data_IF_172881247283
#
_entry.id   IF_172881247283
#
_cell.length_a   1.000
_cell.length_b   1.000
_cell.length_c   1.000
_cell.angle_alpha   90.00
_cell.angle_beta   90.00
_cell.angle_gamma   90.00
#
_symmetry.space_group_name_H-M   'P 1'
#
loop_
_entity.id
_entity.type
_entity.pdbx_description
1 polymer ?
#
# COMPACT_ATOMS: atom_id res chain seq x y z
N UNK A 1 -13.71 10.83 23.56
CA UNK A 1 -12.80 11.94 23.89
C UNK A 1 -13.30 12.95 22.53
N UNK A 2 -13.84 13.85 22.05
CA UNK A 2 -14.10 14.76 21.10
C UNK A 2 -13.15 15.70 21.40
N UNK A 3 -11.84 15.30 20.29
CA UNK A 3 -11.46 16.00 19.85
C UNK A 3 -11.67 17.71 19.48
N UNK A 4 -11.53 18.73 20.16
CA UNK A 4 -12.28 20.21 19.63
C UNK A 4 -10.47 20.36 19.24
N UNK A 5 -11.44 20.91 17.60
CA UNK A 5 -10.07 21.69 17.00
C UNK A 5 -9.57 22.82 17.40
N UNK A 6 -8.47 22.17 17.12
CA UNK A 6 -7.21 23.47 17.89
C UNK A 6 -6.23 24.45 16.93
N UNK A 7 -6.57 25.78 16.83
CA UNK A 7 -5.75 26.31 15.67
C UNK A 7 -4.36 26.08 15.02
N UNK A 8 -3.72 24.83 15.96
CA UNK A 8 -2.51 24.50 15.68
C UNK A 8 -2.98 23.29 14.65
N UNK A 9 -4.09 22.13 14.91
CA UNK A 9 -4.36 21.10 13.95
C UNK A 9 -4.69 22.08 12.30
N UNK A 10 -5.28 23.15 12.58
CA UNK A 10 -5.29 23.73 11.03
C UNK A 10 -3.69 23.62 10.11
N UNK A 11 -2.89 24.00 11.31
CA UNK A 11 -1.19 24.06 10.61
C UNK A 11 -1.07 22.96 10.30
N UNK A 12 -1.11 22.18 11.19
CA UNK A 12 -0.80 20.86 10.20
C UNK A 12 -1.63 20.18 8.99
N UNK A 13 -3.04 20.45 9.03
CA UNK A 13 -3.55 19.96 7.70
C UNK A 13 -3.34 21.01 6.54
N UNK A 14 -2.79 22.32 7.06
CA UNK A 14 -2.05 22.94 6.01
C UNK A 14 -0.81 21.85 5.26
N UNK A 15 -0.31 22.16 6.33
CA UNK A 15 1.40 22.08 6.16
C UNK A 15 1.62 20.39 5.06
N UNK A 16 0.46 19.44 5.65
CA UNK A 16 -0.16 18.42 5.25
C UNK A 16 -0.59 18.37 3.64
N UNK A 17 -1.36 19.51 3.14
CA UNK A 17 -2.24 19.87 2.34
C UNK A 17 -0.88 20.52 1.50
N UNK A 18 -0.34 21.03 1.55
CA UNK A 18 0.87 21.93 1.03
C UNK A 18 1.98 21.14 0.82
N UNK A 19 2.65 19.90 1.55
CA UNK A 19 3.22 19.05 1.01
C UNK A 19 2.74 17.95 -0.28
N UNK A 20 1.94 17.91 0.39
CA UNK A 20 1.19 16.64 -0.70
C UNK A 20 1.11 17.46 -2.25
N UNK A 21 0.36 18.56 -2.12
CA UNK A 21 0.38 19.23 -3.60
C UNK A 21 1.72 19.61 -4.37
N UNK A 22 2.22 20.33 -3.07
CA UNK A 22 3.91 20.10 -3.90
C UNK A 22 4.85 19.08 -4.38
N UNK A 23 4.16 18.11 -3.88
CA UNK A 23 4.88 16.77 -4.74
C UNK A 23 4.38 16.29 -5.85
N UNK A 24 2.69 16.40 -5.55
CA UNK A 24 1.52 16.10 -6.68
C UNK A 24 2.32 16.95 -8.14
N UNK A 25 3.02 18.57 -7.65
CA UNK A 25 3.29 19.39 -8.90
C UNK A 25 4.45 19.19 -9.25
N UNK A 26 5.32 18.98 -8.29
CA UNK A 26 6.78 18.68 -9.01
C UNK A 26 7.25 17.51 -9.53
N UNK A 27 6.47 16.40 -9.28
CA UNK A 27 6.48 15.06 -10.10
C UNK A 27 5.67 15.04 -11.25
N UNK A 28 4.34 15.50 -11.37
CA UNK A 28 3.27 14.71 -12.27
C UNK A 28 3.78 14.75 -13.57
N UNK A 29 4.48 16.10 -13.79
CA UNK A 29 5.20 16.26 -15.36
C UNK A 29 6.48 14.97 -15.73
N UNK A 30 6.96 14.05 -14.57
CA UNK A 30 7.91 13.33 -14.61
C UNK A 30 7.28 11.90 -14.67
N UNK A 31 7.70 11.39 -15.52
CA UNK A 31 7.20 9.75 -15.78
C UNK A 31 8.45 9.03 -16.42
N UNK A 32 8.73 7.93 -15.13
CA UNK A 32 10.26 6.74 -15.36
C UNK A 32 9.54 6.24 -16.07
N UNK A 33 10.67 6.07 -17.46
CA UNK A 33 10.68 4.98 -18.58
C UNK A 33 10.26 4.02 -18.26
N UNK A 34 10.95 3.29 -17.23
CA UNK A 34 10.52 2.20 -17.08
C UNK A 34 9.00 1.50 -16.46
N UNK A 35 7.98 2.33 -16.26
CA UNK A 35 6.59 2.41 -16.54
C UNK A 35 6.52 1.83 -17.89
N UNK A 36 6.90 2.21 -18.65
CA UNK A 36 6.58 1.68 -20.18
C UNK A 36 6.54 0.32 -20.61
N UNK A 37 7.57 -0.56 -19.35
CA UNK A 37 7.96 -1.86 -19.56
C UNK A 37 6.40 -2.80 -19.28
N UNK A 38 6.09 -2.11 -18.41
CA UNK A 38 4.64 -3.24 -17.78
C UNK A 38 3.78 -2.48 -18.77
N UNK A 39 3.13 -1.07 -19.37
CA UNK A 39 2.56 -0.47 -20.44
C UNK A 39 2.93 -1.51 -21.67
N UNK A 40 3.67 -2.15 -22.19
CA UNK A 40 4.20 -2.86 -23.36
C UNK A 40 3.13 -4.18 -23.34
N UNK A 41 3.36 -4.78 -21.78
CA UNK A 41 2.79 -6.39 -22.17
C UNK A 41 1.49 -5.80 -21.80
N UNK A 42 0.98 -5.41 -21.21
CA UNK A 42 -0.90 -4.07 -21.30
C UNK A 42 -1.02 -3.97 -22.23
N UNK A 43 -0.49 -3.44 -23.28
CA UNK A 43 -0.94 -2.73 -24.78
C UNK A 43 -1.29 -4.73 -25.55
N UNK A 44 -0.28 -5.67 -25.54
CA UNK A 44 -0.27 -6.71 -25.53
C UNK A 44 -1.60 -7.86 -25.62
N UNK A 45 -1.61 -7.92 -24.09
CA UNK A 45 -2.84 -7.95 -23.37
C UNK A 45 -3.80 -7.59 -23.92
N UNK A 46 -3.84 -6.27 -23.74
CA UNK A 46 -5.67 -6.05 -24.24
C UNK A 46 -5.51 -6.01 -25.75
N UNK A 47 -4.74 -5.72 -26.80
CA UNK A 47 -4.68 -6.22 -27.95
C UNK A 47 -5.31 -7.85 -28.42
N UNK A 48 -5.06 -8.74 -27.34
CA UNK A 48 -5.61 -10.37 -27.21
C UNK A 48 -4.37 -10.89 -27.90
N UNK A 49 -3.21 -10.45 -27.76
CA UNK A 49 -1.90 -11.51 -28.19
C UNK A 49 -1.04 -11.81 -27.16
N UNK A 50 -1.71 -11.53 -25.70
CA UNK A 50 -1.26 -12.32 -24.78
C UNK A 50 -0.08 -11.43 -24.20
N UNK A 51 0.58 -12.20 -22.50
CA UNK A 51 1.43 -11.23 -21.85
C UNK A 51 2.96 -11.36 -22.80
N UNK A 52 3.56 -10.91 -23.77
CA UNK A 52 4.22 -11.33 -24.44
C UNK A 52 5.07 -9.71 -24.93
N UNK A 53 6.24 -9.83 -24.75
CA UNK A 53 7.28 -8.58 -24.94
C UNK A 53 7.22 -8.34 -26.50
N UNK A 54 7.90 -9.46 -26.75
CA UNK A 54 7.64 -9.51 -28.52
C UNK A 54 6.82 -10.45 -28.95
N UNK A 55 5.85 -10.15 -30.38
CA UNK A 55 4.68 -11.45 -30.46
C UNK A 55 5.46 -12.08 -31.12
N UNK A 56 6.51 -12.22 -31.96
CA UNK A 56 7.09 -13.11 -32.59
C UNK A 56 8.36 -14.15 -31.70
N UNK A 57 8.64 -13.63 -30.88
CA UNK A 57 9.36 -14.27 -29.82
C UNK A 57 9.14 -15.38 -28.80
N UNK A 58 9.75 -16.11 -27.96
CA UNK A 58 9.15 -16.63 -26.88
C UNK A 58 8.89 -16.14 -25.85
N UNK A 59 7.94 -16.37 -25.06
CA UNK A 59 7.33 -15.41 -24.36
C UNK A 59 8.63 -15.58 -23.04
N UNK A 60 8.63 -14.18 -22.19
CA UNK A 60 9.61 -13.70 -21.64
C UNK A 60 8.71 -13.36 -20.42
N UNK A 61 8.63 -13.57 -19.35
CA UNK A 61 8.18 -12.51 -18.35
C UNK A 61 9.21 -11.48 -17.86
N UNK A 62 9.21 -10.51 -18.36
CA UNK A 62 10.30 -9.31 -17.92
C UNK A 62 9.53 -8.09 -17.02
N UNK A 63 8.32 -8.36 -16.90
CA UNK A 63 7.83 -7.45 -15.79
C UNK A 63 7.66 -8.04 -14.28
N UNK A 64 8.17 -6.91 -13.50
CA UNK A 64 8.26 -7.36 -11.39
C UNK A 64 6.75 -6.74 -11.19
N UNK A 65 5.90 -5.81 -11.59
CA UNK A 65 4.75 -5.57 -10.86
C UNK A 65 3.48 -5.82 -11.79
N UNK A 66 3.42 -6.83 -11.85
CA UNK A 66 1.93 -7.35 -12.49
C UNK A 66 0.45 -7.09 -12.52
N UNK A 67 0.25 -6.46 -10.97
CA UNK A 67 -0.78 -5.20 -10.73
C UNK A 67 -0.76 -3.88 -11.61
N UNK A 68 0.27 -3.67 -11.81
CA UNK A 68 0.03 -2.94 -12.67
C UNK A 68 0.10 -2.77 -14.25
N UNK A 69 0.65 -3.73 -14.87
CA UNK A 69 0.41 -4.40 -15.79
C UNK A 69 -1.22 -4.51 -16.32
N UNK A 70 -1.97 -5.13 -15.04
CA UNK A 70 -3.30 -5.68 -15.02
C UNK A 70 -4.05 -3.94 -15.32
N UNK A 71 -3.37 -3.40 -14.03
CA UNK A 71 -4.34 -1.70 -14.23
C UNK A 71 -4.01 -1.19 -15.76
N UNK A 72 -2.82 -1.25 -16.39
CA UNK A 72 -2.72 -0.71 -17.79
C UNK A 72 -3.77 -1.65 -19.06
N UNK A 73 -3.64 -2.57 -19.02
CA UNK A 73 -4.22 -3.45 -19.90
C UNK A 73 -5.71 -3.33 -19.73
N UNK A 74 -6.18 -2.89 -18.87
CA UNK A 74 -7.75 -2.51 -18.24
C UNK A 74 -7.72 -1.25 -18.68
N UNK A 75 -6.98 -0.47 -18.16
CA UNK A 75 -7.09 1.24 -18.65
C UNK A 75 -7.33 1.19 -20.54
N UNK A 76 -6.68 0.69 -21.34
CA UNK A 76 -6.30 0.61 -22.18
C UNK A 76 -7.58 -0.31 -23.12
N UNK A 77 -8.31 -1.52 -22.12
CA UNK A 77 -9.33 -2.01 -23.06
C UNK A 77 -10.24 -0.98 -22.87
N UNK A 78 -10.92 0.06 -21.91
CA UNK A 78 -11.52 1.01 -21.47
C UNK A 78 -11.08 2.22 -22.42
N UNK A 79 -10.22 1.89 -23.44
CA UNK A 79 -10.06 3.25 -23.94
C UNK A 79 -9.16 4.28 -23.06
N UNK A 80 -9.03 4.56 -22.30
CA UNK A 80 -8.19 4.96 -21.44
C UNK A 80 -6.90 5.47 -21.73
N UNK A 81 -6.21 6.91 -20.69
CA UNK A 81 -4.63 6.81 -20.79
C UNK A 81 -4.47 6.65 -19.81
N UNK A 82 -3.54 4.90 -20.14
CA UNK A 82 -3.00 4.44 -18.81
C UNK A 82 -1.43 5.04 -17.94
N UNK A 83 -1.19 5.97 -18.87
CA UNK A 83 -0.09 6.39 -18.15
C UNK A 83 -0.65 7.66 -16.81
N UNK A 84 -1.58 8.43 -17.26
CA UNK A 84 -2.37 9.09 -16.10
C UNK A 84 -2.75 8.40 -15.12
N UNK A 85 -3.82 6.77 -15.39
CA UNK A 85 -4.00 6.08 -14.47
C UNK A 85 -3.16 5.50 -13.33
N UNK A 86 -1.94 4.90 -14.08
CA UNK A 86 -0.84 4.79 -13.20
C UNK A 86 -0.68 5.63 -12.29
N UNK A 87 0.12 6.57 -12.74
CA UNK A 87 -0.01 8.14 -11.70
C UNK A 87 -0.73 8.34 -10.42
N UNK A 88 -2.32 8.30 -11.50
CA UNK A 88 -3.56 8.10 -10.63
C UNK A 88 -3.37 7.32 -9.26
N UNK A 89 -2.98 6.11 -9.57
CA UNK A 89 -2.85 4.98 -8.72
C UNK A 89 -1.46 4.76 -7.71
N UNK A 90 -0.50 5.58 -8.33
CA UNK A 90 0.14 6.25 -7.49
C UNK A 90 0.03 7.14 -6.39
N UNK A 91 -0.65 8.26 -6.88
CA UNK A 91 -1.28 9.35 -5.76
C UNK A 91 -2.09 8.41 -4.69
N UNK A 92 -2.66 7.76 -5.04
CA UNK A 92 -4.10 6.97 -4.12
C UNK A 92 -3.44 6.10 -3.21
N UNK A 93 -2.31 5.25 -4.03
CA UNK A 93 -1.28 4.61 -2.78
C UNK A 93 -0.63 5.53 -2.20
N UNK A 94 -0.02 6.79 -2.24
CA UNK A 94 0.52 7.80 -1.45
C UNK A 94 -0.56 8.04 -0.10
N UNK A 95 -1.57 8.58 -0.32
CA UNK A 95 -2.87 8.70 0.24
C UNK A 95 -2.96 7.36 1.60
N UNK A 96 -3.31 6.32 1.00
CA UNK A 96 -3.37 5.28 2.13
C UNK A 96 -2.00 4.93 2.35
N UNK A 97 -0.90 4.94 2.25
CA UNK A 97 0.29 4.57 2.73
C UNK A 97 -0.07 5.83 4.00
N UNK A 98 -0.61 7.19 3.90
CA UNK A 98 -0.35 7.78 4.81
C UNK A 98 -1.32 7.68 5.60
N UNK A 99 -2.48 7.05 5.37
CA UNK A 99 -3.65 6.84 5.67
C UNK A 99 -3.09 5.35 7.20
N UNK A 100 -2.65 4.64 6.46
CA UNK A 100 -2.16 3.46 7.56
C UNK A 100 -1.03 3.78 8.37
N UNK A 101 -0.08 4.72 7.77
CA UNK A 101 1.15 5.01 8.84
C UNK A 101 0.68 5.49 10.15
N UNK A 102 -0.48 6.51 9.47
CA UNK A 102 -1.59 7.09 10.81
C UNK A 102 -2.23 6.05 11.51
N UNK A 103 -2.85 5.32 11.18
CA UNK A 103 -3.40 3.74 11.83
C UNK A 103 -2.83 2.90 12.63
N UNK A 104 -1.64 2.84 12.08
CA UNK A 104 -0.54 2.06 12.84
C UNK A 104 0.14 3.39 14.23
N UNK A 105 0.82 4.40 14.13
CA UNK A 105 0.99 4.68 14.97
C UNK A 105 -0.06 5.14 15.97
N UNK A 106 -1.59 5.07 15.97
CA UNK A 106 -2.90 5.07 16.50
C UNK A 106 -2.36 4.18 17.27
N UNK A 107 -1.71 3.04 17.38
CA UNK A 107 -1.55 1.51 18.44
C UNK A 107 -0.98 2.74 19.90
N UNK A 108 0.25 3.03 19.46
CA UNK A 108 0.85 3.78 21.00
C UNK A 108 0.72 5.53 21.21
N UNK A 109 -0.27 6.04 20.25
CA UNK A 109 0.21 7.17 20.15
C UNK A 109 -1.32 7.83 19.83
N UNK A 110 -1.67 9.61 20.58
CA UNK A 110 -2.82 9.91 20.69
C UNK A 110 -2.68 10.57 19.11
N UNK A 111 -3.78 10.43 18.87
CA UNK A 111 -4.70 11.39 17.51
C UNK A 111 -3.30 12.38 16.72
N UNK A 112 -3.46 13.22 17.70
CA UNK A 112 -2.29 14.46 16.89
C UNK A 112 -1.46 14.06 16.64
N UNK A 113 -0.53 13.14 17.82
CA UNK A 113 0.88 12.58 17.35
C UNK A 113 1.18 11.69 16.36
N UNK A 114 -0.19 11.10 15.96
CA UNK A 114 -0.07 10.01 15.18
C UNK A 114 0.20 10.60 13.68
N UNK A 115 -0.04 11.66 13.38
CA UNK A 115 0.46 12.61 12.29
C UNK A 115 1.65 12.96 12.02
N UNK A 116 2.43 12.82 13.28
CA UNK A 116 4.03 13.23 12.75
C UNK A 116 4.80 12.45 11.65
N UNK A 117 4.24 10.75 11.97
CA UNK A 117 4.99 10.11 10.92
C UNK A 117 4.32 10.28 9.48
N UNK A 118 3.08 10.75 8.79
CA UNK A 118 3.15 11.20 8.05
C UNK A 118 3.67 12.54 7.13
N UNK A 119 3.70 13.58 7.77
CA UNK A 119 4.73 14.58 7.50
C UNK A 119 5.99 14.04 7.21
N UNK A 120 6.17 13.49 8.03
CA UNK A 120 7.74 12.42 8.10
C UNK A 120 7.94 12.05 6.82
N UNK A 121 7.01 11.21 6.25
CA UNK A 121 6.98 10.14 4.97
C UNK A 121 6.88 11.65 3.86
N UNK A 122 6.25 12.55 4.03
CA UNK A 122 5.98 13.77 2.91
C UNK A 122 7.02 14.38 3.12
N UNK A 123 8.15 14.32 3.71
CA UNK A 123 9.38 15.63 4.00
C UNK A 123 10.51 14.42 2.98
N UNK A 124 10.32 13.19 2.98
CA UNK A 124 11.50 12.27 2.62
C UNK A 124 11.99 12.53 0.52
N UNK A 125 12.75 12.77 0.40
CA UNK A 125 13.22 13.37 -0.67
C UNK A 125 12.99 11.82 -1.86
N UNK A 126 12.98 10.68 -1.36
CA UNK A 126 12.51 9.25 -2.05
C UNK A 126 11.45 9.11 -2.49
N UNK A 127 10.24 9.48 -1.13
CA UNK A 127 9.15 9.53 -1.39
C UNK A 127 8.58 10.18 -2.58
N UNK A 128 8.99 11.33 -2.48
CA UNK A 128 8.65 12.30 -3.58
C UNK A 128 9.04 11.94 -4.89
N UNK A 129 10.11 11.66 -5.40
CA UNK A 129 10.81 11.02 -6.67
C UNK A 129 8.97 9.86 -6.93
N UNK A 130 9.16 9.12 -6.12
CA UNK A 130 8.27 7.33 -6.53
C UNK A 130 6.66 7.82 -6.14
N UNK A 131 6.74 8.94 -5.36
CA UNK A 131 5.12 9.18 -5.43
C UNK A 131 4.20 8.98 -6.75
N UNK A 132 5.06 9.81 -7.68
CA UNK A 132 3.70 9.66 -8.85
C UNK A 132 4.42 9.28 -10.29
N UNK A 133 5.76 9.20 -10.11
CA UNK A 133 6.89 8.57 -11.73
C UNK A 133 5.71 7.33 -12.16
N UNK A 134 4.69 6.90 -11.99
CA UNK A 134 4.11 5.57 -12.86
C UNK A 134 4.52 4.01 -12.34
N UNK A 135 4.95 4.41 -11.20
CA UNK A 135 5.62 3.05 -10.80
C UNK A 135 4.38 2.68 -9.71
N UNK A 136 4.57 1.22 -8.97
CA UNK A 136 3.63 0.32 -8.07
C UNK A 136 4.24 0.93 -7.06
N UNK A 137 5.44 1.53 -6.41
CA UNK A 137 5.94 2.28 -5.29
C UNK A 137 5.19 2.23 -4.28
N UNK A 138 4.21 3.21 -4.42
CA UNK A 138 3.39 3.78 -3.44
C UNK A 138 1.95 2.88 -3.32
N UNK A 139 1.46 1.77 -4.37
CA UNK A 139 0.58 1.18 -4.10
C UNK A 139 1.19 0.08 -3.28
N UNK A 140 2.70 -0.22 -3.72
CA UNK A 140 3.07 -1.29 -2.60
C UNK A 140 3.32 -1.24 -1.26
N UNK A 141 3.85 -0.11 -0.83
CA UNK A 141 3.58 0.46 0.59
C UNK A 141 2.94 0.70 1.28
N UNK A 142 1.37 1.39 0.55
CA UNK A 142 0.26 1.38 0.97
C UNK A 142 -0.43 -0.03 1.22
N UNK A 143 0.07 -1.17 0.55
CA UNK A 143 -0.15 -2.46 0.89
C UNK A 143 0.19 -3.09 1.92
N UNK A 144 1.75 -3.11 1.82
CA UNK A 144 2.47 -3.82 3.06
C UNK A 144 1.90 -2.94 4.20
N UNK A 145 1.54 -1.55 4.75
CA UNK A 145 1.49 -0.92 6.05
C UNK A 145 -0.15 -1.34 5.94
N UNK A 146 -1.22 -1.31 4.99
CA UNK A 146 -2.30 -2.18 5.59
C UNK A 146 -2.11 -3.31 6.19
N UNK A 147 -1.41 -3.75 5.52
CA UNK A 147 -1.18 -5.84 5.88
C UNK A 147 -0.67 -5.44 7.46
N UNK A 148 0.33 -4.74 7.66
CA UNK A 148 0.64 -4.27 9.13
C UNK A 148 -0.01 -4.04 10.24
N UNK A 149 -1.07 -2.81 9.68
CA UNK A 149 -2.35 -2.28 10.29
C UNK A 149 -3.38 -3.59 10.58
N UNK A 150 -3.77 -4.59 10.23
CA UNK A 150 -4.48 -5.40 9.86
C UNK A 150 -4.13 -6.57 10.74
N UNK A 151 -2.65 -6.89 10.65
CA UNK A 151 -1.77 -7.88 11.58
C UNK A 151 -2.40 -7.72 12.78
N UNK A 152 -1.85 -6.07 13.13
CA UNK A 152 -2.15 -6.01 14.64
C UNK A 152 -3.61 -5.94 14.93
N UNK A 153 -4.60 -5.06 14.26
CA UNK A 153 -5.92 -5.57 14.52
C UNK A 153 -6.44 -6.95 14.99
N UNK A 154 -5.83 -8.02 13.76
CA UNK A 154 -6.30 -9.67 14.28
C UNK A 154 -5.86 -10.10 15.42
N UNK A 155 -4.21 -9.34 15.74
CA UNK A 155 -3.72 -9.59 17.16
C UNK A 155 -4.33 -9.17 18.63
N UNK A 156 -5.21 -8.36 17.98
CA UNK A 156 -6.19 -7.86 18.89
C UNK A 156 -6.19 -5.82 19.57
N UNK A 157 -4.87 -5.78 19.01
CA UNK A 157 -4.60 -4.57 19.48
C UNK A 157 -5.68 -3.24 18.87
N UNK A 158 -5.60 -2.46 19.69
CA UNK A 158 -6.77 -1.24 19.98
C UNK A 158 -6.24 -0.21 19.96
N UNK A 159 -7.04 1.23 19.75
CA UNK A 159 -6.34 2.13 19.25
C UNK A 159 -6.15 3.03 20.28
N UNK A 160 -4.98 3.70 21.06
CA UNK A 160 -4.99 4.06 22.32
C UNK A 160 -6.06 5.22 21.85
N UNK A 161 -5.97 4.81 23.66
CA UNK A 161 -5.43 4.69 24.91
C UNK A 161 -6.06 3.48 25.14
N UNK A 162 -6.94 2.67 24.69
CA UNK A 162 -7.15 1.07 25.03
C UNK A 162 -6.81 0.21 24.82
N UNK A 163 -6.83 -0.38 25.72
CA UNK A 163 -6.24 -2.09 25.48
C UNK A 163 -6.15 -2.68 24.74
N UNK A 164 -5.38 -4.03 24.84
CA UNK A 164 -5.22 -5.02 23.58
C UNK A 164 -6.59 -6.07 23.64
N UNK A 165 -7.64 -5.81 23.26
CA UNK A 165 -8.69 -6.99 23.01
C UNK A 165 -8.82 -7.98 22.69
N UNK A 166 -9.36 -8.58 22.20
CA UNK A 166 -9.93 -9.73 21.60
C UNK A 166 -9.46 -10.24 20.54
N UNK A 167 -8.47 -10.93 19.67
CA UNK A 167 -8.42 -11.55 18.40
C UNK A 167 -9.83 -11.62 17.31
N UNK A 168 -9.33 -11.09 16.18
CA UNK A 168 -10.31 -10.87 15.49
C UNK A 168 -10.04 -11.64 13.92
N UNK A 169 -10.48 -12.32 13.39
CA UNK A 169 -10.08 -13.17 12.56
C UNK A 169 -10.17 -12.41 11.23
N UNK A 170 -11.56 -12.01 10.74
CA UNK A 170 -11.73 -10.98 9.75
C UNK A 170 -10.29 -9.86 9.64
N UNK A 171 -9.39 -9.64 10.29
CA UNK A 171 -8.25 -8.55 10.08
C UNK A 171 -7.17 -9.75 9.85
N UNK A 172 -7.34 -11.13 9.73
CA UNK A 172 -6.12 -11.77 9.61
C UNK A 172 -6.43 -12.06 7.77
N UNK A 173 -7.94 -12.51 7.16
CA UNK A 173 -8.25 -12.42 5.59
C UNK A 173 -7.65 -10.75 5.29
N UNK A 174 -7.83 -9.82 6.02
CA UNK A 174 -7.73 -8.47 5.04
C UNK A 174 -6.06 -8.30 5.42
N UNK A 175 -5.29 -8.40 6.21
CA UNK A 175 -3.81 -9.07 5.68
C UNK A 175 -3.32 -9.43 5.29
N UNK A 176 -3.76 -11.34 4.58
CA UNK A 176 -3.44 -11.52 3.66
C UNK A 176 -3.88 -11.58 2.19
N UNK A 177 -5.30 -11.05 2.25
CA UNK A 177 -5.52 -10.70 0.96
C UNK A 177 -4.77 -9.20 0.51
N UNK A 178 -3.99 -8.33 1.31
CA UNK A 178 -3.31 -6.85 0.89
C UNK A 178 -1.78 -7.37 0.79
N UNK A 179 -0.98 -8.06 1.54
CA UNK A 179 -0.38 -9.20 1.11
C UNK A 179 -0.01 -10.39 -0.33
N UNK A 180 -0.95 -10.52 -0.63
CA UNK A 180 -1.66 -11.28 -2.16
C UNK A 180 -0.75 -10.42 -2.65
N UNK A 181 -2.36 -8.48 -3.00
CA UNK A 181 -1.77 -8.23 -3.95
C UNK A 181 -0.87 -7.36 -3.71
N UNK A 182 0.32 -7.36 -2.53
CA UNK A 182 1.63 -6.82 -2.59
C UNK A 182 2.25 -7.59 -3.26
N UNK A 183 2.21 -8.92 -3.27
CA UNK A 183 2.84 -9.97 -4.22
C UNK A 183 2.77 -10.15 -5.57
N UNK A 184 1.44 -9.76 -6.03
CA UNK A 184 1.54 -9.17 -7.66
C UNK A 184 1.72 -8.04 -7.54
N UNK A 185 2.11 -6.82 -7.21
CA UNK A 185 2.76 -5.58 -6.94
C UNK A 185 4.24 -5.95 -6.88
N UNK A 186 5.02 -6.64 -6.41
CA UNK A 186 6.17 -6.48 -6.33
C UNK A 186 7.03 -8.17 -5.70
N UNK A 187 7.72 -8.67 -6.50
CA UNK A 187 8.30 -10.33 -6.16
C UNK A 187 9.51 -10.32 -5.00
N UNK A 188 9.04 -9.33 -3.98
CA UNK A 188 9.86 -9.60 -2.65
C UNK A 188 8.57 -9.59 -1.50
N UNK A 189 7.56 -9.38 -1.93
CA UNK A 189 6.13 -9.67 -0.44
C UNK A 189 6.19 -11.13 -0.61
N UNK A 190 6.57 -12.33 -0.66
CA UNK A 190 6.31 -13.18 -0.01
C UNK A 190 7.25 -13.49 0.82
N UNK A 191 8.24 -12.86 0.55
CA UNK A 191 9.31 -12.64 2.05
C UNK A 191 9.11 -12.10 3.14
N UNK A 192 8.33 -10.91 2.73
CA UNK A 192 7.43 -10.18 4.04
C UNK A 192 6.28 -11.19 4.62
N UNK A 193 5.72 -11.69 3.74
CA UNK A 193 4.45 -12.59 3.98
C UNK A 193 4.98 -13.67 4.92
N UNK A 194 6.33 -14.52 4.59
CA UNK A 194 6.70 -15.63 5.64
C UNK A 194 7.51 -14.43 6.67
N UNK A 195 7.93 -13.48 6.42
CA UNK A 195 8.25 -12.63 8.00
C UNK A 195 7.06 -12.39 9.13
N UNK A 196 6.00 -12.02 8.37
CA UNK A 196 4.70 -10.87 8.80
C UNK A 196 4.08 -12.59 9.74
N UNK A 197 4.11 -13.63 9.16
CA UNK A 197 3.65 -15.68 9.61
C UNK A 197 4.29 -15.68 10.80
N UNK A 198 5.93 -15.44 10.91
CA UNK A 198 6.84 -15.35 11.77
C UNK A 198 6.72 -14.63 12.95
N UNK A 199 6.50 -13.18 13.02
CA UNK A 199 6.09 -11.98 13.70
C UNK A 199 5.08 -12.32 14.22
N UNK A 200 3.36 -12.89 13.63
CA UNK A 200 2.34 -13.37 14.29
C UNK A 200 2.79 -14.47 15.35
N UNK A 201 3.49 -15.61 14.93
CA UNK A 201 3.97 -16.33 15.54
C UNK A 201 4.65 -16.26 17.22
N UNK A 202 5.61 -15.45 17.22
CA UNK A 202 6.13 -14.52 17.98
C UNK A 202 5.44 -13.99 19.07
N UNK A 203 4.34 -12.98 18.79
CA UNK A 203 3.73 -11.61 19.30
C UNK A 203 2.18 -12.30 19.40
N UNK A 204 2.43 -13.57 19.61
CA UNK A 204 0.61 -14.46 19.88
C UNK A 204 -0.04 -13.78 21.01
N UNK A 205 -0.88 -13.23 21.38
CA UNK A 205 -1.57 -12.85 22.73
C UNK A 205 -2.00 -14.21 23.69
N UNK A 206 -1.54 -14.01 24.90
CA UNK A 206 -1.27 -14.98 25.98
C UNK A 206 -3.36 -15.43 26.42
N UNK A 207 -4.10 -14.88 26.07
CA UNK A 207 -5.27 -15.20 26.05
C UNK A 207 -5.81 -15.56 24.70
N UNK A 208 -7.25 -16.95 24.93
CA UNK A 208 -7.75 -16.97 23.39
C UNK A 208 -7.01 -17.73 22.37
N UNK A 209 -6.07 -18.59 22.87
CA UNK A 209 -5.18 -19.21 21.95
C UNK A 209 -5.22 -19.70 20.42
N UNK A 210 -6.66 -20.59 20.58
CA UNK A 210 -7.25 -21.45 19.59
C UNK A 210 -7.75 -20.69 18.78
N UNK A 211 -8.36 -19.85 19.00
CA UNK A 211 -9.39 -18.63 18.23
C UNK A 211 -8.25 -17.90 17.59
N UNK A 212 -7.12 -17.53 18.13
CA UNK A 212 -6.34 -17.00 17.70
C UNK A 212 -5.68 -17.56 16.74
N UNK A 213 -5.08 -18.76 16.39
CA UNK A 213 -4.31 -19.47 15.68
C UNK A 213 -5.41 -20.10 14.41
N UNK A 214 -6.91 -20.33 14.71
CA UNK A 214 -7.55 -20.01 13.72
C UNK A 214 -7.22 -19.05 12.55
N UNK A 215 -7.50 -17.58 13.72
CA UNK A 215 -6.99 -16.66 12.27
C UNK A 215 -6.15 -16.54 11.73
N UNK A 216 -4.89 -17.00 12.40
CA UNK A 216 -3.40 -17.30 11.66
C UNK A 216 -3.43 -18.20 10.94
N UNK A 217 -4.56 -19.24 10.42
CA UNK A 217 -4.31 -19.98 9.15
C UNK A 217 -5.16 -19.44 8.17
N UNK A 218 -6.15 -18.51 8.09
CA UNK A 218 -6.82 -17.59 7.07
C UNK A 218 -5.97 -16.57 6.77
N UNK A 219 -4.72 -16.11 6.84
CA UNK A 219 -3.99 -15.49 6.75
C UNK A 219 -3.01 -15.85 5.80
N UNK A 220 -2.83 -16.98 5.35
CA UNK A 220 -2.46 -17.87 4.36
C UNK A 220 -3.88 -17.90 3.28
#
# INVERSE_FOLDING_TARGET
MKSELRWYDCIFILLFLYLLILQIQAIWPFTIDDMYISLRYARHWAAGTGLLWNVDAPPVEGYSNFLFVVLGALTLLLKGNPIIVLKIAGLIGLCFTCYFIYLISRFWFSQRKSLLPCLGLLFYKGQIIWALSGLETTVYQALICGSVYFCFRGMGYQLFPDSRGKSENRYFVFAGVFLALAGMARPEAPALMILFFILLCWDRPQKEIKHYWQGVFLFF
#
